data_IF_316848709675
#
_entry.id   IF_316848709675
#
_cell.length_a   1.000
_cell.length_b   1.000
_cell.length_c   1.000
_cell.angle_alpha   90.00
_cell.angle_beta   90.00
_cell.angle_gamma   90.00
#
_symmetry.space_group_name_H-M   'P 1'
#
loop_
_entity.id
_entity.type
_entity.pdbx_description
1 polymer ?
#
# COMPACT_ATOMS: atom_id res chain seq x y z
N UNK A 1 -16.54 24.75 -54.18
CA UNK A 1 -17.57 24.40 -52.97
C UNK A 1 -16.81 23.20 -51.82
N UNK A 2 -15.34 23.87 -51.33
CA UNK A 2 -14.74 23.04 -50.47
C UNK A 2 -15.54 22.34 -49.47
N UNK A 3 -15.33 21.23 -49.27
CA UNK A 3 -15.83 20.27 -48.14
C UNK A 3 -14.91 20.37 -47.28
N UNK A 4 -14.46 21.38 -46.04
CA UNK A 4 -13.51 21.16 -44.96
C UNK A 4 -14.22 19.57 -44.18
N UNK A 5 -13.04 18.75 -44.94
CA UNK A 5 -13.03 17.25 -43.73
C UNK A 5 -12.56 17.80 -42.32
N UNK A 6 -13.17 18.68 -41.59
CA UNK A 6 -12.77 18.44 -40.00
C UNK A 6 -11.14 17.09 -39.55
N UNK A 7 -10.59 17.71 -38.78
CA UNK A 7 -9.88 17.02 -37.75
C UNK A 7 -10.37 15.45 -38.10
N UNK A 8 -9.98 14.24 -37.62
CA UNK A 8 -11.52 13.27 -36.92
C UNK A 8 -10.84 13.29 -35.46
N UNK A 9 -11.75 13.23 -34.91
CA UNK A 9 -12.21 13.46 -33.71
C UNK A 9 -11.66 11.77 -33.04
N UNK A 10 -10.82 11.87 -32.63
CA UNK A 10 -9.88 10.42 -31.64
C UNK A 10 -10.67 10.86 -29.96
N UNK A 11 -11.52 9.83 -29.93
CA UNK A 11 -12.07 9.59 -28.73
C UNK A 11 -11.03 9.68 -27.78
N UNK A 12 -11.32 10.46 -26.90
CA UNK A 12 -10.59 11.08 -25.72
C UNK A 12 -10.34 9.70 -24.62
N UNK A 13 -9.48 9.04 -24.90
CA UNK A 13 -9.02 7.89 -23.82
C UNK A 13 -9.19 8.70 -22.27
N UNK A 14 -10.61 7.59 -21.84
CA UNK A 14 -10.62 8.53 -20.37
C UNK A 14 -10.32 8.25 -19.76
N UNK A 15 -9.59 9.50 -18.89
CA UNK A 15 -9.05 9.57 -17.55
C UNK A 15 -9.03 8.31 -16.80
N UNK A 16 -7.81 7.71 -16.40
CA UNK A 16 -8.02 6.51 -15.53
C UNK A 16 -8.65 7.03 -14.39
N UNK A 17 -9.73 6.44 -13.99
CA UNK A 17 -10.84 7.01 -13.04
C UNK A 17 -9.83 6.63 -11.87
N UNK A 18 -9.36 8.15 -11.00
CA UNK A 18 -9.33 8.09 -9.77
C UNK A 18 -10.17 6.52 -8.93
N UNK A 19 -11.07 7.16 -8.99
CA UNK A 19 -12.39 6.15 -8.19
C UNK A 19 -12.05 4.58 -8.37
N UNK A 20 -11.65 4.06 -9.69
CA UNK A 20 -11.23 2.35 -9.50
C UNK A 20 -9.74 2.40 -8.93
N UNK A 21 -9.29 2.98 -8.88
CA UNK A 21 -7.95 3.10 -8.28
C UNK A 21 -7.68 2.96 -6.59
N UNK A 22 -8.49 3.97 -6.39
CA UNK A 22 -9.14 4.08 -4.51
C UNK A 22 -10.39 2.93 -4.52
N UNK A 23 -11.04 2.31 -5.32
CA UNK A 23 -11.92 1.24 -4.84
C UNK A 23 -10.92 0.19 -4.65
N UNK A 24 -10.00 -0.32 -5.25
CA UNK A 24 -9.00 -0.99 -5.42
C UNK A 24 -8.32 -1.49 -4.08
N UNK A 25 -7.65 -0.27 -3.47
CA UNK A 25 -7.06 0.54 -2.37
C UNK A 25 -8.21 -0.36 -0.94
N UNK A 26 -9.26 0.36 -1.30
CA UNK A 26 -10.11 0.25 -0.27
C UNK A 26 -10.64 -1.29 -0.09
N UNK A 27 -10.94 -2.05 -0.94
CA UNK A 27 -10.85 -3.86 -0.83
C UNK A 27 -9.52 -4.15 -0.13
N UNK A 28 -8.36 -3.81 -0.63
CA UNK A 28 -7.30 -4.17 -0.15
C UNK A 28 -7.23 -3.94 1.74
N UNK A 29 -7.02 -2.54 2.09
CA UNK A 29 -7.46 -2.16 3.25
C UNK A 29 -9.03 -3.06 3.78
N UNK A 30 -10.25 -3.28 3.53
CA UNK A 30 -11.18 -4.13 3.89
C UNK A 30 -10.53 -5.69 4.35
N UNK A 31 -9.96 -6.11 3.01
CA UNK A 31 -9.74 -7.55 3.82
C UNK A 31 -9.00 -7.52 5.05
N UNK A 32 -7.40 -6.61 5.18
CA UNK A 32 -6.60 -6.68 5.79
C UNK A 32 -7.64 -6.36 7.33
N UNK A 33 -8.05 -5.61 7.20
CA UNK A 33 -9.51 -5.31 8.40
C UNK A 33 -10.18 -6.50 8.70
N UNK A 34 -11.11 -7.21 7.76
CA UNK A 34 -11.30 -8.31 8.04
C UNK A 34 -10.98 -9.70 8.33
N UNK A 35 -9.42 -9.97 7.75
CA UNK A 35 -8.50 -11.13 8.72
C UNK A 35 -8.59 -10.45 10.62
N UNK A 36 -7.81 -9.05 9.95
CA UNK A 36 -8.02 -8.91 11.96
C UNK A 36 -8.89 -8.79 12.79
N UNK A 37 -10.04 -8.32 12.26
CA UNK A 37 -11.40 -8.44 13.21
C UNK A 37 -11.81 -9.66 13.32
N UNK A 38 -11.91 -10.90 12.59
CA UNK A 38 -12.42 -12.05 12.28
C UNK A 38 -11.23 -13.24 13.20
N UNK A 39 -9.79 -12.49 13.60
CA UNK A 39 -8.69 -12.74 14.18
C UNK A 39 -8.69 -14.81 13.56
N UNK A 40 -8.21 -14.15 12.26
CA UNK A 40 -8.03 -15.22 11.60
C UNK A 40 -6.87 -16.56 11.99
N UNK A 41 -6.50 -15.83 12.94
CA UNK A 41 -5.08 -16.56 13.13
C UNK A 41 -5.57 -17.84 14.29
N UNK A 42 -6.45 -17.48 14.88
CA UNK A 42 -7.00 -17.87 15.53
C UNK A 42 -7.68 -19.74 15.68
N UNK A 43 -7.44 -19.74 14.38
CA UNK A 43 -7.84 -21.61 13.55
C UNK A 43 -7.08 -21.67 13.21
N UNK A 44 -5.36 -21.14 13.06
CA UNK A 44 -4.44 -21.58 12.61
C UNK A 44 -3.65 -22.62 14.13
N UNK A 45 -2.99 -23.18 13.96
CA UNK A 45 -2.50 -24.33 14.61
C UNK A 45 -1.08 -24.95 14.15
N UNK A 46 -0.26 -24.87 15.33
CA UNK A 46 1.55 -25.18 15.33
C UNK A 46 2.43 -24.24 14.81
N UNK A 47 3.12 -24.27 13.81
CA UNK A 47 4.12 -23.58 13.28
C UNK A 47 3.14 -22.09 12.84
N UNK A 48 2.07 -21.84 12.05
CA UNK A 48 1.53 -21.40 11.43
C UNK A 48 0.89 -20.41 12.58
N UNK A 49 0.41 -20.70 13.25
CA UNK A 49 -0.64 -19.88 14.64
C UNK A 49 0.92 -19.38 15.17
N UNK A 50 2.25 -19.38 15.33
CA UNK A 50 3.07 -18.95 15.93
C UNK A 50 3.94 -17.96 14.96
N UNK A 51 4.15 -18.25 13.74
CA UNK A 51 4.26 -17.35 12.39
C UNK A 51 2.93 -16.26 12.16
N UNK A 52 1.99 -16.47 12.47
CA UNK A 52 0.66 -15.44 12.02
C UNK A 52 0.62 -14.26 13.31
N UNK A 53 1.15 -15.12 14.45
CA UNK A 53 0.50 -14.14 15.65
C UNK A 53 2.24 -13.47 16.19
N UNK A 54 3.62 -13.87 15.57
CA UNK A 54 4.65 -12.85 15.52
C UNK A 54 4.94 -12.21 14.36
N UNK A 55 4.51 -12.32 12.90
CA UNK A 55 5.46 -12.06 12.33
C UNK A 55 4.14 -11.20 11.22
N UNK A 56 3.13 -11.88 11.25
CA UNK A 56 2.09 -11.50 10.36
C UNK A 56 1.50 -10.36 10.46
N UNK A 57 1.45 -9.52 11.41
CA UNK A 57 0.80 -8.38 11.73
C UNK A 57 2.12 -7.29 11.47
N UNK A 58 3.01 -7.07 11.76
CA UNK A 58 4.37 -6.45 10.77
C UNK A 58 4.78 -6.59 9.86
N UNK A 59 4.22 -7.03 8.56
CA UNK A 59 4.00 -7.03 7.35
C UNK A 59 2.84 -6.82 6.81
N UNK A 60 1.52 -6.86 7.13
CA UNK A 60 0.82 -6.95 7.17
C UNK A 60 0.30 -5.27 6.94
N UNK A 61 0.56 -4.54 8.25
CA UNK A 61 0.08 -3.20 8.87
C UNK A 61 0.92 -2.44 7.74
N UNK A 62 2.28 -2.81 7.83
CA UNK A 62 2.78 -1.31 6.57
C UNK A 62 2.40 -1.77 5.28
N UNK A 63 2.03 -3.11 4.96
CA UNK A 63 1.82 -2.91 3.83
C UNK A 63 0.36 -2.03 3.91
N UNK A 64 -0.26 -2.42 4.18
CA UNK A 64 -2.17 -1.64 4.03
C UNK A 64 -1.60 -0.22 4.10
N UNK A 65 -0.80 0.46 5.02
CA UNK A 65 -0.52 1.63 5.32
C UNK A 65 0.16 2.02 3.99
N UNK A 66 0.84 1.69 3.19
CA UNK A 66 1.64 1.78 1.53
C UNK A 66 0.36 1.71 1.25
N UNK A 67 -0.25 1.05 1.41
CA UNK A 67 -1.81 1.29 0.31
C UNK A 67 -2.60 2.81 0.65
N UNK A 68 -2.81 3.27 2.11
CA UNK A 68 -3.13 3.90 2.45
C UNK A 68 -2.88 5.42 2.09
N UNK A 69 -1.49 5.30 2.18
CA UNK A 69 -1.06 6.63 1.24
C UNK A 69 -1.03 7.28 -0.44
N UNK A 70 -1.12 5.90 -0.66
CA UNK A 70 -1.59 6.07 -2.18
C UNK A 70 -2.85 6.42 -2.81
N UNK A 71 -3.98 6.26 -1.75
CA UNK A 71 -4.29 7.08 -2.23
C UNK A 71 -4.77 8.80 -2.15
N UNK A 72 -4.11 9.30 -1.26
CA UNK A 72 -3.94 10.72 -1.14
C UNK A 72 -2.64 11.86 -2.35
N UNK A 73 -1.89 10.27 -3.06
CA UNK A 73 -0.53 10.50 -3.54
C UNK A 73 -0.90 11.48 -4.55
N UNK A 74 -2.06 11.89 -5.20
CA UNK A 74 -2.56 12.87 -6.35
C UNK A 74 -2.85 14.35 -5.40
N UNK A 75 -2.92 14.22 -4.21
CA UNK A 75 -2.94 15.13 -3.46
C UNK A 75 -1.56 15.75 -2.95
N UNK A 76 -0.11 15.21 -2.74
CA UNK A 76 0.94 15.51 -2.27
C UNK A 76 2.12 15.15 -3.02
N UNK A 77 2.72 15.67 -4.36
CA UNK A 77 3.62 15.73 -5.31
C UNK A 77 4.87 14.58 -4.89
N UNK A 78 5.15 14.54 -3.45
CA UNK A 78 6.33 13.55 -2.57
C UNK A 78 5.33 12.21 -2.97
N UNK A 79 4.62 11.91 -2.16
CA UNK A 79 3.99 10.63 -2.52
C UNK A 79 3.74 9.95 -3.53
N UNK A 80 4.02 10.52 -4.81
CA UNK A 80 4.19 10.21 -5.86
C UNK A 80 5.41 9.00 -5.81
N UNK A 81 6.13 9.33 -5.80
CA UNK A 81 7.41 8.30 -5.34
C UNK A 81 7.22 7.05 -4.37
N UNK A 82 7.32 6.13 -5.13
CA UNK A 82 7.10 4.89 -4.63
C UNK A 82 8.21 4.76 -3.03
N UNK A 83 9.20 5.19 -3.78
CA UNK A 83 10.11 5.08 -2.36
C UNK A 83 10.14 6.22 -1.49
N UNK A 84 9.75 7.13 -1.39
CA UNK A 84 9.03 8.10 -0.59
C UNK A 84 7.97 7.42 0.10
N UNK A 85 7.14 6.91 -0.03
CA UNK A 85 6.03 6.24 0.10
C UNK A 85 6.15 5.23 1.20
N UNK A 86 7.31 4.51 0.49
CA UNK A 86 8.20 3.24 0.95
C UNK A 86 8.65 3.70 2.38
N UNK A 87 9.71 4.57 2.26
CA UNK A 87 10.19 5.06 3.25
C UNK A 87 9.49 5.59 4.44
N UNK A 88 8.36 6.42 3.98
CA UNK A 88 7.52 7.08 4.83
C UNK A 88 7.02 5.92 5.95
N UNK A 89 6.29 5.11 5.00
CA UNK A 89 5.91 3.87 6.04
C UNK A 89 6.65 3.41 6.95
N UNK A 90 7.88 2.89 6.42
CA UNK A 90 8.92 2.60 6.91
C UNK A 90 9.68 2.64 8.36
N UNK A 91 9.73 4.45 8.24
CA UNK A 91 9.87 5.68 9.58
C UNK A 91 8.65 5.49 10.37
N UNK A 92 7.68 5.31 10.03
CA UNK A 92 6.04 5.28 11.10
C UNK A 92 6.07 4.18 11.57
N UNK A 93 6.26 3.26 11.41
CA UNK A 93 6.24 2.01 11.74
C UNK A 93 7.65 1.77 12.69
N UNK A 94 8.55 1.90 12.00
CA UNK A 94 10.12 1.80 13.54
C UNK A 94 9.75 2.98 14.14
N UNK A 95 9.06 4.00 13.84
CA UNK A 95 8.98 4.56 15.54
C UNK A 95 8.32 4.37 16.83
N UNK A 96 7.01 3.76 15.87
CA UNK A 96 6.14 2.57 16.96
C UNK A 96 7.02 1.94 17.61
N UNK A 97 7.95 1.38 16.89
CA UNK A 97 8.52 -0.03 17.50
C UNK A 97 9.69 0.83 18.67
N UNK A 98 10.53 2.30 18.08
CA UNK A 98 11.28 2.57 18.82
C UNK A 98 10.07 3.70 20.27
N UNK A 99 9.43 3.67 20.05
CA UNK A 99 8.43 3.97 21.32
C UNK A 99 8.26 3.34 22.50
N UNK A 100 8.15 1.92 21.90
CA UNK A 100 7.64 0.80 23.14
C UNK A 100 9.03 0.74 23.45
N UNK A 101 10.03 1.02 23.08
CA UNK A 101 11.59 0.26 23.83
C UNK A 101 11.86 1.37 24.84
N UNK A 102 11.09 2.37 24.68
CA UNK A 102 10.93 4.14 25.91
C UNK A 102 10.19 3.29 26.53
N UNK A 103 9.23 2.52 26.50
CA UNK A 103 8.57 2.24 27.70
C UNK A 103 6.67 3.63 27.47
N UNK A 104 6.54 3.38 25.74
CA UNK A 104 5.45 4.49 25.19
C UNK A 104 4.35 3.15 24.42
N UNK A 105 4.09 2.67 25.02
CA UNK A 105 3.36 1.41 24.08
C UNK A 105 1.81 1.57 23.26
N UNK A 106 2.43 1.64 21.74
CA UNK A 106 1.51 2.33 21.17
C UNK A 106 0.57 1.58 20.49
N UNK A 107 1.52 -0.09 20.16
CA UNK A 107 0.79 -1.21 19.45
C UNK A 107 0.99 -2.29 20.30
N UNK A 108 1.78 -2.45 21.30
CA UNK A 108 2.53 -3.84 21.58
C UNK A 108 2.87 -3.20 22.88
N UNK A 109 3.40 -4.35 23.68
CA UNK A 109 4.21 -3.79 24.86
C UNK A 109 5.47 -4.59 24.93
N UNK A 110 6.38 -5.67 23.57
CA UNK A 110 7.34 -5.93 23.48
C UNK A 110 8.39 -5.27 23.13
N UNK A 111 9.34 -4.73 23.01
CA UNK A 111 10.30 -4.35 21.87
C UNK A 111 11.06 -5.61 20.86
N UNK A 112 11.16 -5.74 19.60
CA UNK A 112 11.70 -7.08 19.09
C UNK A 112 12.20 -5.96 17.94
N UNK A 113 13.81 -6.22 17.91
CA UNK A 113 14.47 -5.89 16.42
C UNK A 113 14.27 -6.66 15.60
N UNK A 114 13.66 -7.20 15.21
CA UNK A 114 13.19 -8.58 14.18
C UNK A 114 12.26 -7.94 13.87
N UNK A 115 11.01 -6.84 14.20
CA UNK A 115 9.89 -6.69 13.86
C UNK A 115 10.17 -5.09 12.61
N UNK A 116 11.76 -4.39 12.97
CA UNK A 116 12.21 -3.82 11.75
C UNK A 116 12.04 -4.41 10.23
N UNK A 117 12.40 -5.97 10.40
CA UNK A 117 12.53 -6.62 9.17
C UNK A 117 11.45 -6.99 8.57
N UNK A 118 10.60 -6.92 9.37
CA UNK A 118 9.32 -7.46 9.44
C UNK A 118 8.56 -6.49 8.25
N UNK A 119 8.61 -4.79 9.11
CA UNK A 119 8.57 -3.58 8.44
C UNK A 119 9.02 -3.49 7.15
N UNK A 120 10.02 -3.67 6.88
CA UNK A 120 10.59 -3.58 5.88
C UNK A 120 10.06 -5.21 4.91
N UNK A 121 10.28 -5.81 5.07
CA UNK A 121 9.45 -6.94 3.98
C UNK A 121 8.28 -6.64 3.71
N UNK A 122 7.17 -5.79 4.34
CA UNK A 122 5.71 -5.74 4.38
C UNK A 122 5.89 -4.18 3.40
N UNK A 123 6.27 -2.99 3.64
CA UNK A 123 6.64 -1.95 2.36
C UNK A 123 6.98 -2.37 1.54
N UNK A 124 7.80 -3.32 1.47
CA UNK A 124 8.62 -3.59 -0.11
C UNK A 124 8.10 -4.45 -0.68
N UNK A 125 6.80 -5.57 0.10
CA UNK A 125 6.04 -6.67 -0.79
C UNK A 125 4.83 -5.50 -1.15
N UNK A 126 4.56 -4.34 -0.62
CA UNK A 126 3.35 -3.73 -1.14
C UNK A 126 3.93 -2.27 -2.21
N UNK A 127 5.45 -2.16 -2.53
CA UNK A 127 5.98 -1.19 -3.55
C UNK A 127 5.82 -2.60 -4.61
N UNK A 128 6.66 -3.46 -4.88
CA UNK A 128 6.43 -4.66 -5.38
C UNK A 128 4.70 -4.94 -6.28
N UNK A 129 3.82 -5.39 -5.14
CA UNK A 129 2.12 -5.42 -5.61
C UNK A 129 1.69 -4.04 -6.37
N UNK A 130 2.25 -2.96 -5.90
CA UNK A 130 1.87 -1.61 -6.81
C UNK A 130 2.72 -1.34 -7.87
N UNK A 131 4.13 -1.48 -8.05
CA UNK A 131 4.80 -0.99 -9.45
C UNK A 131 4.67 -2.83 -10.08
N UNK A 132 4.34 -3.71 -9.75
CA UNK A 132 5.31 -5.05 -11.10
C UNK A 132 3.65 -5.63 -11.18
N UNK A 133 2.81 -5.63 -10.14
CA UNK A 133 1.28 -6.43 -10.03
C UNK A 133 0.18 -5.34 -10.83
N UNK A 134 -0.06 -4.58 -10.35
CA UNK A 134 -1.06 -3.35 -10.38
C UNK A 134 -0.48 -2.55 -11.80
N UNK A 135 0.99 -2.36 -12.05
CA UNK A 135 0.91 -1.29 -13.29
C UNK A 135 0.66 -2.20 -14.16
N UNK A 136 1.56 -3.56 -14.20
CA UNK A 136 1.01 -4.60 -14.95
C UNK A 136 -0.64 -5.38 -15.46
N UNK A 137 -1.31 -5.56 -14.37
CA UNK A 137 -2.94 -6.28 -14.73
C UNK A 137 -4.03 -5.26 -14.54
N UNK A 138 -3.65 -3.60 -13.84
CA UNK A 138 -4.75 -3.09 -13.96
C UNK A 138 -4.97 -1.90 -14.84
N UNK A 139 -5.31 -1.68 -15.97
CA UNK A 139 -4.84 -0.85 -17.03
C UNK A 139 -5.36 0.71 -16.17
N UNK A 140 -6.02 1.07 -15.36
CA UNK A 140 -5.85 2.05 -14.90
C UNK A 140 -5.24 2.57 -13.80
N UNK A 141 -3.92 1.54 -13.48
CA UNK A 141 -3.10 2.21 -12.91
C UNK A 141 -1.99 3.15 -12.86
N UNK A 142 -1.56 2.95 -13.96
CA UNK A 142 -0.37 3.48 -14.25
C UNK A 142 -0.06 4.71 -14.74
N UNK A 143 -0.44 5.79 -14.12
CA UNK A 143 -1.01 7.16 -14.25
C UNK A 143 0.19 7.56 -13.59
N UNK A 144 0.87 7.08 -12.69
CA UNK A 144 2.07 7.37 -11.75
C UNK A 144 3.46 8.01 -12.84
N UNK A 145 3.62 7.76 -13.80
CA UNK A 145 4.71 7.40 -13.97
C UNK A 145 4.59 8.96 -14.98
N UNK A 146 3.60 9.25 -15.79
CA UNK A 146 3.24 10.42 -16.63
C UNK A 146 3.53 11.76 -16.81
N UNK A 147 3.58 12.18 -15.23
CA UNK A 147 3.57 13.29 -14.79
C UNK A 147 5.03 13.90 -14.46
N UNK A 148 5.85 13.24 -15.02
CA UNK A 148 7.64 13.82 -14.85
C UNK A 148 7.60 13.97 -16.52
N UNK A 149 7.21 14.36 -17.10
CA UNK A 149 7.84 15.00 -17.86
C UNK A 149 7.59 16.86 -18.27
#
# INVERSE_FOLDING_TARGET
MDLETGPPHHPRAGKPTARGRTAVIVGILLVIALIHLFRVGTYLSGSLFELYYGYFSDIIVPFGMYFLLCVKDTSFRLLRHWCITALLVFIVASAAEVMQAFGAPLFGRTYDPLDFVMFGAGVLLAALVDRVLFERIVPFWSSRTLAVS
#
